data_IF_483439185185
#
_entry.id   IF_483439185185
#
_cell.length_a   1.000
_cell.length_b   1.000
_cell.length_c   1.000
_cell.angle_alpha   90.00
_cell.angle_beta   90.00
_cell.angle_gamma   90.00
#
_symmetry.space_group_name_H-M   'P 1'
#
loop_
_entity.id
_entity.type
_entity.pdbx_description
1 polymer ?
#
# COMPACT_ATOMS: atom_id res chain seq x y z
N UNK A 1 6.44 -8.66 -21.02
CA UNK A 1 4.97 -8.59 -20.86
C UNK A 1 4.82 -7.53 -19.73
N UNK A 2 3.10 -7.46 -19.81
CA UNK A 2 2.58 -6.12 -19.34
C UNK A 2 3.76 -4.90 -19.42
N UNK A 3 5.10 -4.47 -19.00
CA UNK A 3 5.96 -3.93 -18.72
C UNK A 3 6.76 -3.06 -19.90
N UNK A 4 7.24 -4.41 -20.88
CA UNK A 4 7.34 -4.09 -21.83
C UNK A 4 6.29 -3.72 -23.49
N UNK A 5 4.98 -3.98 -22.80
CA UNK A 5 4.05 -3.00 -23.74
C UNK A 5 3.65 -2.24 -23.15
N UNK A 6 3.84 -1.39 -22.27
CA UNK A 6 3.61 -0.51 -21.44
C UNK A 6 4.46 1.27 -22.06
N UNK A 7 5.57 0.37 -21.51
CA UNK A 7 7.05 1.55 -21.67
C UNK A 7 7.27 1.55 -23.32
N UNK A 8 7.27 0.89 -23.78
CA UNK A 8 7.93 0.77 -25.58
C UNK A 8 9.65 0.92 -25.10
N UNK A 9 9.82 1.94 -25.74
CA UNK A 9 11.40 2.55 -25.48
C UNK A 9 11.66 3.33 -24.29
N UNK A 10 10.70 3.27 -23.69
CA UNK A 10 10.59 4.10 -22.17
C UNK A 10 11.09 3.58 -20.73
N UNK A 11 11.84 2.72 -20.64
CA UNK A 11 11.89 1.44 -19.84
C UNK A 11 12.62 1.74 -18.91
N UNK A 12 13.53 3.24 -19.45
CA UNK A 12 14.56 3.76 -18.39
C UNK A 12 13.93 5.42 -17.80
N UNK A 13 12.48 5.11 -17.72
CA UNK A 13 12.02 5.94 -16.51
C UNK A 13 11.33 5.33 -15.88
N UNK A 14 11.04 4.33 -15.35
CA UNK A 14 10.52 3.39 -14.52
C UNK A 14 11.24 2.80 -13.72
N UNK A 15 10.88 2.82 -12.62
CA UNK A 15 12.07 2.61 -11.27
C UNK A 15 11.17 1.29 -9.97
N UNK A 16 11.52 0.39 -10.57
CA UNK A 16 10.09 -0.48 -9.07
C UNK A 16 11.60 -0.97 -8.06
N UNK A 17 11.47 -0.19 -6.90
CA UNK A 17 11.90 -0.79 -5.19
C UNK A 17 11.19 -1.28 -4.61
N UNK A 18 11.80 -1.51 -3.06
CA UNK A 18 11.33 -1.06 -2.16
C UNK A 18 12.57 -0.68 -0.83
N UNK A 19 12.95 0.35 -1.41
CA UNK A 19 14.51 0.56 -1.06
C UNK A 19 13.34 1.56 0.33
N UNK A 20 13.87 1.71 1.37
CA UNK A 20 13.29 2.59 2.94
C UNK A 20 13.80 4.16 2.71
N UNK A 21 12.39 4.87 2.16
CA UNK A 21 12.11 6.29 2.78
C UNK A 21 12.31 6.46 4.07
N UNK A 22 13.17 7.97 4.26
CA UNK A 22 13.65 7.78 5.71
C UNK A 22 11.85 9.36 6.12
N UNK A 23 11.00 8.63 7.01
CA UNK A 23 10.15 9.80 7.63
C UNK A 23 10.34 10.37 8.70
N UNK A 24 10.52 11.90 8.39
CA UNK A 24 11.15 12.42 9.78
C UNK A 24 10.41 13.16 10.84
N UNK A 25 11.10 13.21 12.16
CA UNK A 25 10.16 13.67 13.23
C UNK A 25 9.91 14.82 12.52
N UNK A 26 8.07 14.88 13.22
CA UNK A 26 7.80 16.37 13.19
C UNK A 26 7.89 17.35 13.99
N UNK A 27 8.21 18.57 13.84
CA UNK A 27 8.50 19.72 14.53
C UNK A 27 7.25 20.20 15.94
N UNK A 28 5.98 19.46 15.26
CA UNK A 28 4.85 19.70 16.79
C UNK A 28 5.20 18.50 17.39
N UNK A 29 5.45 17.50 16.99
CA UNK A 29 5.76 16.44 18.27
C UNK A 29 7.22 16.92 19.25
N UNK A 30 8.07 17.41 18.94
CA UNK A 30 9.03 17.77 19.57
C UNK A 30 8.35 19.19 20.30
N UNK A 31 7.77 20.17 20.34
CA UNK A 31 7.61 20.99 20.48
C UNK A 31 6.62 20.75 21.65
N UNK A 32 5.84 19.46 21.86
CA UNK A 32 4.93 19.27 22.57
C UNK A 32 5.82 18.03 23.67
N UNK A 33 7.22 18.07 23.77
CA UNK A 33 7.29 17.31 24.41
C UNK A 33 7.91 17.88 25.42
N UNK A 34 7.42 17.50 27.03
CA UNK A 34 7.15 17.79 28.06
C UNK A 34 8.32 18.34 29.40
N UNK A 35 9.20 17.30 28.71
CA UNK A 35 10.68 17.11 29.41
C UNK A 35 11.40 17.72 28.83
N UNK A 36 12.02 19.39 28.97
CA UNK A 36 12.71 19.99 28.31
C UNK A 36 13.94 19.68 27.73
N UNK A 37 14.76 18.20 28.69
CA UNK A 37 15.91 17.82 28.49
C UNK A 37 15.96 16.90 27.18
N UNK A 38 14.63 16.09 27.44
CA UNK A 38 14.26 15.51 25.71
C UNK A 38 14.11 16.14 24.75
N UNK A 39 13.76 17.49 24.64
CA UNK A 39 13.13 17.86 24.43
C UNK A 39 14.61 18.51 23.50
N UNK A 40 15.68 19.36 23.98
CA UNK A 40 16.63 19.92 23.76
C UNK A 40 17.80 18.99 23.40
N UNK A 41 17.55 17.84 23.49
CA UNK A 41 18.36 16.44 23.08
C UNK A 41 17.84 16.29 21.55
N UNK A 42 16.99 15.96 21.34
CA UNK A 42 16.40 15.95 20.44
C UNK A 42 16.42 17.04 18.98
N UNK A 43 16.18 18.26 19.30
CA UNK A 43 16.22 19.25 18.63
C UNK A 43 17.77 19.46 17.96
N UNK A 44 18.89 19.01 18.97
CA UNK A 44 20.70 19.14 18.42
C UNK A 44 20.68 18.21 17.57
N UNK A 45 19.91 16.84 17.26
CA UNK A 45 20.25 15.69 16.91
C UNK A 45 19.00 15.78 15.64
N UNK A 46 18.28 16.29 15.49
CA UNK A 46 16.23 16.48 15.02
C UNK A 46 17.01 15.68 13.38
N UNK A 47 17.77 15.87 12.99
CA UNK A 47 18.36 14.69 11.18
C UNK A 47 18.55 13.23 11.53
N UNK A 48 18.77 12.90 12.79
CA UNK A 48 19.01 11.73 13.18
C UNK A 48 17.88 10.91 13.74
N UNK A 49 16.50 11.55 13.91
CA UNK A 49 15.56 10.94 14.21
C UNK A 49 14.07 11.06 12.74
N UNK A 50 14.67 9.95 12.39
CA UNK A 50 13.47 9.29 11.24
C UNK A 50 13.39 7.91 11.78
N UNK A 51 12.26 7.91 10.68
CA UNK A 51 12.02 5.99 10.42
C UNK A 51 11.79 5.77 9.28
N UNK A 52 12.53 4.56 9.28
CA UNK A 52 12.39 4.02 7.78
C UNK A 52 11.71 3.01 7.32
N UNK A 53 10.89 3.70 6.71
CA UNK A 53 9.84 2.90 5.98
C UNK A 53 9.78 2.37 4.29
N UNK A 54 9.14 1.47 4.37
CA UNK A 54 9.07 0.61 3.34
C UNK A 54 7.90 -0.28 2.80
N UNK A 55 6.95 -0.12 1.61
CA UNK A 55 6.03 -0.88 1.49
C UNK A 55 7.07 -1.87 0.47
N UNK A 56 6.40 -3.02 0.00
CA UNK A 56 5.91 -4.22 -0.73
C UNK A 56 7.20 -3.61 -2.17
N UNK A 57 6.37 -2.84 -2.65
CA UNK A 57 6.84 -2.33 -3.97
C UNK A 57 6.35 -0.84 -3.65
N UNK A 58 7.91 0.13 -4.19
CA UNK A 58 7.29 1.48 -4.72
C UNK A 58 7.71 1.40 -6.12
N UNK A 59 6.76 2.14 -6.99
CA UNK A 59 6.78 2.13 -8.31
C UNK A 59 7.31 4.38 -8.45
N UNK A 60 8.18 4.21 -9.25
CA UNK A 60 8.52 5.65 -9.84
C UNK A 60 8.74 5.90 -11.39
N UNK A 61 8.07 6.91 -11.10
CA UNK A 61 8.45 7.09 -13.06
C UNK A 61 8.98 8.52 -12.81
N UNK A 62 10.06 8.64 -13.80
CA UNK A 62 11.07 9.93 -13.93
C UNK A 62 11.21 10.53 -12.22
N UNK A 63 11.64 9.68 -11.55
CA UNK A 63 12.24 9.75 -10.03
C UNK A 63 11.64 10.27 -9.24
N UNK A 64 10.40 10.44 -9.47
CA UNK A 64 9.25 10.87 -8.40
C UNK A 64 8.05 9.50 -8.02
N UNK A 65 7.73 8.97 -6.71
CA UNK A 65 7.55 8.26 -6.45
C UNK A 65 5.55 8.35 -6.71
N UNK A 66 5.18 7.34 -7.84
CA UNK A 66 3.55 7.62 -8.00
C UNK A 66 2.86 6.59 -7.62
N UNK A 67 3.30 5.33 -7.09
CA UNK A 67 2.72 4.58 -6.41
C UNK A 67 3.74 3.80 -5.36
N UNK A 68 2.80 3.45 -4.31
CA UNK A 68 3.04 2.28 -3.35
C UNK A 68 2.10 1.04 -3.28
N UNK A 69 2.55 -0.01 -3.76
CA UNK A 69 2.10 -1.48 -3.14
C UNK A 69 2.35 -2.47 -2.13
N UNK A 70 1.24 -2.85 -1.53
CA UNK A 70 1.62 -3.81 -0.20
C UNK A 70 0.48 -5.01 -0.72
N UNK A 71 2.06 -5.83 -0.60
CA UNK A 71 1.27 -7.23 -1.41
C UNK A 71 1.42 -8.33 -0.02
N UNK A 72 -0.02 -9.18 0.37
CA UNK A 72 -0.26 -10.57 1.26
C UNK A 72 -0.78 -11.39 0.73
N UNK A 73 -0.19 -12.45 1.16
CA UNK A 73 -1.09 -13.63 1.09
C UNK A 73 -2.59 -13.85 1.25
N UNK A 74 -2.77 -13.27 2.28
CA UNK A 74 -4.92 -12.54 2.83
C UNK A 74 -4.53 -11.61 3.99
N UNK A 75 -5.65 -10.64 3.67
CA UNK A 75 -5.26 -9.47 4.49
C UNK A 75 -6.25 -9.60 5.66
N UNK A 76 -6.74 -9.46 6.80
CA UNK A 76 -7.55 -9.07 8.02
C UNK A 76 -7.08 -7.83 8.36
N UNK A 77 -8.31 -7.33 8.93
CA UNK A 77 -8.51 -5.65 9.14
C UNK A 77 -7.05 -4.78 10.44
N UNK A 78 -6.62 -6.07 11.02
CA UNK A 78 -5.64 -5.76 11.88
C UNK A 78 -4.22 -5.70 10.97
N UNK A 79 -4.00 -6.27 10.00
CA UNK A 79 -2.90 -6.07 8.78
C UNK A 79 -3.39 -4.60 8.26
N UNK A 80 -4.83 -4.49 7.66
CA UNK A 80 -5.32 -3.27 6.74
C UNK A 80 -4.81 -1.81 7.65
N UNK A 81 -4.79 -1.78 9.31
CA UNK A 81 -4.56 -0.90 9.89
C UNK A 81 -2.89 -0.67 9.92
N UNK A 82 -2.26 -1.60 9.94
CA UNK A 82 -0.46 -0.84 9.55
C UNK A 82 -0.57 -0.98 8.34
N UNK A 83 -0.94 -1.08 7.41
CA UNK A 83 -0.72 -0.72 5.68
C UNK A 83 -1.39 0.65 5.59
N UNK A 84 -2.52 1.11 6.45
CA UNK A 84 -2.71 2.83 6.09
C UNK A 84 -2.21 3.34 6.73
N UNK A 85 -1.44 3.21 8.23
CA UNK A 85 -0.73 4.19 8.99
C UNK A 85 1.28 3.92 7.96
N UNK A 86 1.29 2.85 7.61
CA UNK A 86 2.41 3.24 6.64
C UNK A 86 2.00 4.20 5.38
N UNK A 87 1.64 4.02 4.59
CA UNK A 87 0.63 4.78 3.76
C UNK A 87 0.50 6.48 4.13
N UNK A 88 -0.26 6.51 5.56
CA UNK A 88 -0.27 7.44 6.13
C UNK A 88 0.66 8.51 5.79
N UNK A 89 1.58 7.86 6.59
CA UNK A 89 3.14 8.59 7.18
C UNK A 89 3.85 8.49 5.67
N UNK A 90 3.83 7.41 4.53
CA UNK A 90 4.15 7.75 3.46
C UNK A 90 3.73 9.21 3.02
N UNK A 91 2.23 9.60 3.15
CA UNK A 91 1.49 10.33 2.33
C UNK A 91 1.84 12.14 2.73
N UNK A 92 2.54 11.90 3.81
CA UNK A 92 3.31 13.12 4.82
C UNK A 92 4.48 13.78 3.90
N UNK A 93 5.53 12.61 3.16
CA UNK A 93 6.48 13.20 1.90
C UNK A 93 5.67 13.30 0.43
N UNK A 94 4.76 12.85 0.60
CA UNK A 94 4.49 12.09 -1.18
C UNK A 94 3.03 12.31 -1.12
N UNK A 95 1.90 13.57 -1.16
CA UNK A 95 0.36 13.49 -0.74
C UNK A 95 -0.23 12.94 -2.01
N UNK A 96 0.54 12.59 -3.35
CA UNK A 96 -0.23 11.90 -4.54
C UNK A 96 -0.29 10.86 -4.93
N UNK A 97 1.14 10.06 -4.04
CA UNK A 97 0.64 8.77 -4.78
C UNK A 97 -0.50 7.64 -4.46
N UNK A 98 -0.08 6.75 -5.29
CA UNK A 98 -1.84 6.13 -5.67
C UNK A 98 -1.08 4.92 -4.79
N UNK A 99 -2.43 4.32 -3.40
CA UNK A 99 -2.13 3.33 -2.24
C UNK A 99 -2.52 2.18 -2.99
N UNK A 100 -1.94 0.97 -3.10
CA UNK A 100 -2.59 0.08 -3.26
C UNK A 100 -2.31 -1.25 -2.24
N UNK A 101 -3.22 -2.10 -1.78
CA UNK A 101 -2.88 -3.50 -1.44
C UNK A 101 -3.34 -4.54 -2.11
N UNK A 102 -2.33 -5.67 -2.46
CA UNK A 102 -2.93 -6.32 -3.72
C UNK A 102 -2.82 -7.89 -2.58
N UNK A 103 -3.66 -8.47 -2.41
CA UNK A 103 -3.93 -10.25 -1.76
C UNK A 103 -4.26 -10.88 -2.56
N UNK A 104 -3.72 -11.94 -2.18
CA UNK A 104 -4.57 -13.33 -2.70
C UNK A 104 -5.60 -13.94 -2.74
N UNK A 105 -5.91 -14.16 -1.34
CA UNK A 105 -7.65 -14.44 -0.58
C UNK A 105 -7.49 -13.02 0.26
N UNK A 106 -9.14 -13.04 0.92
CA UNK A 106 -9.40 -11.82 1.95
C UNK A 106 -9.70 -12.62 3.14
N UNK A 107 -9.27 -11.69 4.10
CA UNK A 107 -10.38 -12.12 5.32
C UNK A 107 -11.03 -10.40 6.29
N UNK A 108 -10.97 -9.70 5.14
CA UNK A 108 -11.58 -8.44 5.66
C UNK A 108 -12.60 -8.49 5.69
N UNK A 109 -13.75 -9.34 5.36
CA UNK A 109 -14.80 -9.55 4.89
C UNK A 109 -16.07 -8.79 4.07
N UNK A 110 -17.44 -8.99 4.23
CA UNK A 110 -17.94 -8.31 3.05
C UNK A 110 -18.14 -9.23 1.84
N UNK A 111 -17.90 -8.30 0.74
CA UNK A 111 -17.68 -8.47 -0.94
C UNK A 111 -16.38 -8.84 -1.57
N UNK A 112 -15.28 -8.73 -0.83
CA UNK A 112 -13.52 -8.65 -1.02
C UNK A 112 -12.96 -9.98 -1.44
N UNK A 113 -13.80 -11.21 -0.93
CA UNK A 113 -13.33 -12.55 -1.02
C UNK A 113 -14.82 -13.29 -2.49
N UNK A 114 -15.66 -12.32 -2.77
CA UNK A 114 -16.73 -12.38 -3.57
C UNK A 114 -16.25 -12.50 -5.18
N UNK A 115 -15.42 -10.99 -5.13
CA UNK A 115 -14.94 -10.66 -6.63
C UNK A 115 -16.12 -9.93 -7.12
N UNK A 116 -17.48 -9.69 -6.37
CA UNK A 116 -17.93 -8.75 -7.71
C UNK A 116 -17.23 -7.62 -8.55
N UNK A 117 -18.21 -7.34 -9.49
CA UNK A 117 -17.42 -6.28 -10.73
C UNK A 117 -17.71 -4.97 -9.87
N UNK A 118 -18.41 -4.71 -9.06
CA UNK A 118 -18.18 -3.78 -8.05
C UNK A 118 -18.02 -3.78 -6.96
N UNK A 119 -17.07 -3.75 -6.17
CA UNK A 119 -16.76 -4.00 -4.41
C UNK A 119 -17.52 -2.61 -3.78
N UNK A 120 -18.39 -3.31 -2.73
CA UNK A 120 -18.72 -2.82 -1.63
C UNK A 120 -18.20 -2.31 -0.41
N UNK A 121 -17.26 -3.38 -0.24
CA UNK A 121 -16.19 -3.88 0.80
C UNK A 121 -17.17 -4.20 2.28
N UNK A 122 -16.55 -3.77 3.44
CA UNK A 122 -17.10 -4.20 4.21
C UNK A 122 -17.15 -3.45 5.53
N UNK A 123 -18.04 -3.16 6.64
CA UNK A 123 -18.46 -2.15 6.96
C UNK A 123 -17.32 -2.35 8.05
N UNK A 124 -16.70 -2.92 9.18
CA UNK A 124 -15.54 -2.80 9.61
C UNK A 124 -14.29 -2.24 8.91
N UNK A 125 -14.12 -2.76 7.68
CA UNK A 125 -13.17 -1.88 6.96
C UNK A 125 -13.28 -0.84 6.43
N UNK A 126 -14.71 -0.46 6.12
CA UNK A 126 -14.62 1.18 5.95
C UNK A 126 -14.75 2.14 6.57
N UNK A 127 -14.82 1.39 8.33
CA UNK A 127 -15.12 2.25 9.62
C UNK A 127 -13.67 2.29 9.59
N UNK A 128 -12.46 1.79 9.62
CA UNK A 128 -10.83 1.62 9.59
C UNK A 128 -10.71 3.03 9.12
N UNK A 129 -11.03 2.29 7.60
CA UNK A 129 -10.55 3.47 6.27
C UNK A 129 -10.96 4.74 6.46
N UNK A 130 -12.11 5.13 7.08
CA UNK A 130 -12.87 6.29 7.28
C UNK A 130 -11.90 7.54 8.49
N UNK A 131 -11.19 6.54 9.29
CA UNK A 131 -9.99 7.24 9.67
C UNK A 131 -8.51 8.31 9.38
N UNK A 132 -8.39 7.58 7.70
CA UNK A 132 -7.17 7.51 7.36
C UNK A 132 -7.74 8.19 6.31
N UNK A 133 -8.26 9.45 5.97
CA UNK A 133 -8.66 10.73 4.84
C UNK A 133 -7.87 10.71 3.85
N UNK A 134 -6.82 10.30 4.12
CA UNK A 134 -5.41 10.98 3.16
C UNK A 134 -5.29 9.57 2.62
N UNK A 135 -5.58 8.58 2.82
CA UNK A 135 -5.16 7.27 2.31
C UNK A 135 -6.51 6.91 1.78
N UNK A 136 -6.34 7.03 0.47
CA UNK A 136 -7.41 6.56 -0.79
C UNK A 136 -6.54 4.70 -0.88
N UNK A 137 -6.65 4.02 -0.33
CA UNK A 137 -6.16 2.57 -0.74
C UNK A 137 -7.38 1.73 -1.60
N UNK A 138 -6.75 1.39 -2.38
CA UNK A 138 -7.31 0.38 -3.51
C UNK A 138 -6.79 -0.93 -3.13
N UNK A 139 -8.27 -1.65 -2.74
CA UNK A 139 -7.89 -3.34 -2.75
C UNK A 139 -8.10 -4.21 -3.75
N UNK A 140 -7.00 -5.15 -4.22
CA UNK A 140 -6.92 -6.00 -5.15
C UNK A 140 -6.93 -7.24 -4.51
N UNK A 141 -8.37 -8.18 -4.29
CA UNK A 141 -8.49 -9.17 -4.34
C UNK A 141 -7.97 -10.42 -5.28
N UNK A 142 -6.98 -11.12 -5.36
CA UNK A 142 -7.05 -12.32 -6.68
C UNK A 142 -7.67 -13.21 -6.22
N UNK A 143 -7.75 -14.30 -5.38
CA UNK A 143 -8.65 -15.18 -5.06
C UNK A 143 -9.95 -15.63 -4.90
N UNK A 144 -10.95 -15.84 -5.46
CA UNK A 144 -12.39 -16.12 -4.65
C UNK A 144 -12.55 -17.05 -3.69
N UNK A 145 -12.99 -16.15 -2.85
CA UNK A 145 -13.61 -16.95 -1.54
C UNK A 145 -12.62 -16.80 -0.51
N UNK A 146 -12.96 -16.41 0.77
CA UNK A 146 -12.60 -16.44 2.14
C UNK A 146 -11.30 -17.03 2.07
N UNK A 147 -10.34 -16.37 3.00
CA UNK A 147 -9.27 -16.91 3.91
C UNK A 147 -10.03 -18.52 4.47
N UNK A 148 -9.69 -19.74 4.16
CA UNK A 148 -9.79 -20.65 5.68
C UNK A 148 -8.32 -21.07 6.84
N UNK A 149 -9.16 -19.88 7.36
CA UNK A 149 -8.48 -19.66 9.27
C UNK A 149 -8.15 -21.27 9.82
N UNK A 150 -9.02 -22.50 9.25
CA UNK A 150 -8.38 -23.37 9.93
C UNK A 150 -7.36 -24.63 9.24
N UNK A 151 -7.07 -23.78 8.30
CA UNK A 151 -5.68 -24.45 6.86
C UNK A 151 -4.66 -24.03 6.93
N UNK A 152 -3.56 -24.54 6.67
CA UNK A 152 -2.06 -23.84 6.23
C UNK A 152 -2.19 -23.21 4.74
N UNK A 153 -1.79 -21.96 4.72
CA UNK A 153 -1.86 -21.30 3.21
C UNK A 153 -0.92 -21.96 2.34
N UNK A 154 -0.40 -22.73 2.17
CA UNK A 154 0.75 -23.23 1.47
C UNK A 154 0.32 -24.93 1.54
N UNK A 155 -1.04 -25.14 1.71
CA UNK A 155 -1.24 -26.28 1.57
C UNK A 155 -2.64 -26.74 0.82
N UNK A 156 -3.12 -25.37 0.64
CA UNK A 156 -4.72 -25.10 -0.23
C UNK A 156 -4.32 -23.97 -0.89
N UNK A 157 -4.31 -24.93 -1.79
CA UNK A 157 -3.91 -23.62 -3.49
C UNK A 157 -5.77 -23.14 -4.32
N UNK A 158 -6.15 -22.02 -4.23
CA UNK A 158 -7.01 -21.82 -4.85
C UNK A 158 -6.63 -21.53 -6.51
N UNK A 159 -7.99 -21.47 -7.29
CA UNK A 159 -7.16 -21.38 -8.19
C UNK A 159 -7.12 -19.79 -9.02
N UNK A 160 -6.01 -19.46 -9.68
CA UNK A 160 -6.25 -18.12 -10.33
C UNK A 160 -6.86 -17.85 -11.62
N UNK A 161 -8.00 -16.90 -11.53
CA UNK A 161 -8.74 -16.89 -12.82
C UNK A 161 -7.65 -15.94 -14.07
N UNK A 162 -7.70 -16.44 -14.96
CA UNK A 162 -6.95 -15.74 -15.58
C UNK A 162 -7.54 -13.81 -16.00
N UNK A 163 -8.66 -14.10 -15.72
CA UNK A 163 -9.83 -13.32 -15.97
C UNK A 163 -9.24 -12.13 -15.14
N UNK A 164 -9.49 -12.49 -13.61
CA UNK A 164 -8.67 -11.49 -12.65
C UNK A 164 -7.11 -10.79 -12.85
N UNK A 165 -6.37 -11.55 -13.53
CA UNK A 165 -4.90 -11.78 -13.56
C UNK A 165 -5.00 -10.09 -14.72
N UNK A 166 -5.94 -10.52 -15.69
CA UNK A 166 -5.78 -9.89 -16.90
C UNK A 166 -6.52 -8.41 -16.76
N UNK A 167 -7.03 -8.04 -15.44
CA UNK A 167 -8.19 -7.27 -15.15
C UNK A 167 -6.71 -6.01 -14.05
N UNK A 168 -6.48 -6.93 -13.46
CA UNK A 168 -5.72 -6.59 -12.70
C UNK A 168 -4.31 -5.45 -13.44
N UNK A 169 -3.91 -6.18 -14.47
CA UNK A 169 -2.84 -5.42 -15.14
C UNK A 169 -3.66 -4.70 -16.03
N UNK A 170 -4.54 -4.36 -16.36
CA UNK A 170 -5.50 -3.40 -17.34
C UNK A 170 -5.39 -2.22 -16.00
N UNK A 171 -6.07 -2.50 -15.11
CA UNK A 171 -5.91 -1.79 -13.76
C UNK A 171 -4.65 -0.62 -13.55
N UNK A 172 -3.15 -1.39 -13.63
CA UNK A 172 -2.10 -0.85 -13.37
C UNK A 172 -1.68 -0.47 -14.99
N UNK A 173 -1.97 -0.77 -15.92
CA UNK A 173 -2.12 -0.17 -17.11
C UNK A 173 -2.76 0.90 -17.23
N UNK A 174 -3.82 1.40 -17.00
CA UNK A 174 -4.73 2.99 -16.47
C UNK A 174 -3.69 3.84 -15.92
N UNK A 175 -3.64 2.94 -14.70
CA UNK A 175 -3.10 3.92 -13.72
C UNK A 175 -2.18 4.59 -13.55
N UNK A 176 -0.98 3.94 -14.95
CA UNK A 176 0.36 4.01 -14.72
C UNK A 176 0.18 4.89 -16.03
N UNK A 177 -0.52 5.03 -16.58
CA UNK A 177 -0.86 5.14 -18.02
C UNK A 177 -0.40 7.37 -18.23
N UNK A 178 -1.37 7.34 -16.68
CA UNK A 178 -0.95 9.32 -16.45
C UNK A 178 0.27 9.72 -15.99
N UNK A 179 1.40 9.00 -16.25
CA UNK A 179 2.56 8.95 -15.97
C UNK A 179 3.82 9.03 -17.15
N UNK A 180 3.31 7.70 -17.80
CA UNK A 180 3.97 7.03 -18.88
C UNK A 180 3.91 8.14 -20.71
#
# INVERSE_FOLDING_TARGET
MLWSNMTGHKANRLEINSNKIKIPIKDSYIENIANKQVRAYILERKKDYYYGLSVDKHIFVDNQLVMGIECKAYTENAMLKRILVDFHLLKTLYPNISCYLFQLESQLGGDYSALPETLLGSKPTHSIMSYFESVNLNIVTLLKGERDINQPIHKNFKPLDEQILNKTIKLMENELKAYL
#
